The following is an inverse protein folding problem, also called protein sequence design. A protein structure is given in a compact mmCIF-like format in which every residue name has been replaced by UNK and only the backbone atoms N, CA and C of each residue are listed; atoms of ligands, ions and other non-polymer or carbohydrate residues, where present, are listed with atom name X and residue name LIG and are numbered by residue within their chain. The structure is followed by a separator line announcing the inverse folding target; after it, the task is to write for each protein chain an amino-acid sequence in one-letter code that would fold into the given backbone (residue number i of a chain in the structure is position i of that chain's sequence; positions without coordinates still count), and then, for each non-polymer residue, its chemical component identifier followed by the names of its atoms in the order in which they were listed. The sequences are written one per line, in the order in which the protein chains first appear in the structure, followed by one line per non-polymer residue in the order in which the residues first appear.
data_IF_735213024944
#
_entry.id   IF_735213024944
#
_cell.length_a   1.000
_cell.length_b   1.000
_cell.length_c   1.000
_cell.angle_alpha   90.00
_cell.angle_beta   90.00
_cell.angle_gamma   90.00
#
_symmetry.space_group_name_H-M   'P 1'
#
loop_
_entity.id
_entity.type
_entity.pdbx_description
1 polymer ?
#
# COMPACT_ATOMS: atom_id res chain seq x y z
N UNK A 1 -12.71 -67.38 7.25
CA UNK A 1 -12.70 -66.75 7.47
C UNK A 1 -11.67 -65.92 8.41
N UNK A 2 -10.33 -65.50 8.36
CA UNK A 2 -9.16 -65.56 9.54
C UNK A 2 -9.37 -63.98 10.43
N UNK A 3 -9.66 -64.61 11.53
CA UNK A 3 -9.95 -63.34 12.57
C UNK A 3 -8.89 -62.55 12.76
N UNK A 4 -9.18 -61.36 12.58
CA UNK A 4 -8.13 -60.35 12.81
C UNK A 4 -7.74 -59.86 13.98
N UNK A 5 -6.75 -60.12 14.56
CA UNK A 5 -6.26 -59.60 16.05
C UNK A 5 -6.38 -58.28 16.14
N UNK A 6 -7.01 -57.67 17.40
CA UNK A 6 -6.99 -56.97 18.19
C UNK A 6 -5.89 -56.05 18.51
N UNK A 7 -4.68 -57.15 18.53
CA UNK A 7 -3.58 -56.30 18.31
C UNK A 7 -3.26 -55.83 17.07
N UNK A 8 -3.56 -56.40 15.58
CA UNK A 8 -3.71 -56.16 14.27
C UNK A 8 -3.76 -54.64 14.37
N UNK A 9 -5.53 -54.16 14.87
CA UNK A 9 -6.45 -53.20 14.65
C UNK A 9 -5.57 -52.04 15.13
N UNK A 10 -4.94 -52.30 16.23
CA UNK A 10 -4.69 -51.00 17.18
C UNK A 10 -3.16 -50.63 16.54
N UNK A 11 -2.58 -51.63 16.14
CA UNK A 11 -0.78 -50.96 15.49
C UNK A 11 -1.25 -50.75 13.85
N UNK A 12 -1.97 -50.73 13.27
CA UNK A 12 -2.73 -50.09 11.89
C UNK A 12 -3.24 -48.79 12.36
N UNK A 13 -4.57 -48.52 13.81
CA UNK A 13 -4.73 -47.53 14.11
C UNK A 13 -3.34 -46.30 14.23
N UNK A 14 -2.62 -46.99 15.21
CA UNK A 14 -1.39 -46.02 15.54
C UNK A 14 -0.64 -45.62 14.59
N UNK A 15 -0.23 -46.53 13.25
CA UNK A 15 0.65 -46.05 12.16
C UNK A 15 -0.10 -44.95 11.58
N UNK A 16 -1.74 -45.07 11.33
CA UNK A 16 -2.24 -44.10 10.67
C UNK A 16 -2.33 -42.82 10.85
N UNK A 17 -2.34 -42.68 12.64
CA UNK A 17 -1.81 -41.32 12.95
C UNK A 17 -1.05 -40.48 13.11
N UNK A 18 -0.12 -41.46 13.23
CA UNK A 18 1.37 -40.92 13.20
C UNK A 18 1.69 -40.34 11.41
N UNK A 19 0.59 -41.17 10.40
CA UNK A 19 0.83 -40.84 8.99
C UNK A 19 0.33 -39.26 8.98
N UNK A 20 -0.96 -39.29 9.55
CA UNK A 20 -2.04 -37.81 9.55
C UNK A 20 -0.67 -36.83 10.04
N UNK A 21 0.09 -36.57 11.54
CA UNK A 21 0.53 -36.00 12.13
C UNK A 21 2.17 -35.32 11.24
N UNK A 22 2.20 -36.70 10.41
CA UNK A 22 3.44 -36.45 9.54
C UNK A 22 3.07 -36.04 8.35
N UNK A 23 1.85 -35.36 8.00
CA UNK A 23 1.32 -34.46 7.00
C UNK A 23 2.21 -33.30 6.77
N UNK A 24 2.63 -33.37 5.56
CA UNK A 24 3.54 -31.46 5.38
C UNK A 24 2.27 -30.32 5.60
N UNK A 25 2.51 -29.86 6.30
CA UNK A 25 2.13 -28.46 6.93
C UNK A 25 2.34 -27.87 5.30
N UNK A 26 1.17 -27.21 4.56
CA UNK A 26 1.93 -26.25 3.65
C UNK A 26 2.52 -25.60 3.87
N UNK A 27 3.41 -25.24 3.25
CA UNK A 27 4.77 -23.82 3.36
C UNK A 27 2.97 -22.72 2.75
N UNK A 28 3.08 -21.77 3.72
CA UNK A 28 1.85 -20.80 3.25
C UNK A 28 2.73 -20.06 2.01
N UNK A 29 1.68 -19.76 0.57
CA UNK A 29 2.43 -19.30 -0.10
C UNK A 29 2.80 -18.29 -0.16
N UNK A 30 4.19 -17.45 -0.13
CA UNK A 30 4.50 -16.59 -0.41
C UNK A 30 4.57 -15.42 -1.12
N UNK A 31 3.77 -14.37 -0.55
CA UNK A 31 3.31 -13.23 -1.51
C UNK A 31 3.78 -12.29 -2.21
N UNK A 32 3.92 -12.23 -3.54
CA UNK A 32 4.68 -10.93 -3.99
C UNK A 32 3.46 -9.69 -4.36
N UNK A 33 3.82 -8.77 -4.18
CA UNK A 33 2.81 -7.39 -4.62
C UNK A 33 3.67 -6.57 -5.45
N UNK A 34 3.06 -6.46 -6.68
CA UNK A 34 3.34 -5.34 -7.72
C UNK A 34 3.34 -3.55 -7.01
N UNK A 35 4.08 -2.61 -7.20
CA UNK A 35 3.80 -1.32 -6.63
C UNK A 35 4.06 -0.50 -7.95
N UNK A 36 3.29 0.00 -8.11
CA UNK A 36 3.10 0.81 -9.44
C UNK A 36 3.07 2.52 -8.68
N UNK A 37 4.35 2.95 -9.02
CA UNK A 37 5.33 4.69 -8.42
C UNK A 37 5.34 5.15 -9.31
N UNK A 38 4.09 6.48 -9.50
CA UNK A 38 4.84 7.68 -10.65
C UNK A 38 6.17 8.43 -10.63
N UNK A 39 6.42 8.79 -9.30
CA UNK A 39 8.04 9.67 -9.17
C UNK A 39 8.88 8.69 -9.97
N UNK A 40 10.03 9.13 -9.84
CA UNK A 40 11.29 8.62 -10.62
C UNK A 40 11.84 7.40 -9.26
N UNK A 41 13.10 6.95 -9.82
CA UNK A 41 13.26 6.04 -8.60
C UNK A 41 14.08 6.91 -7.68
N UNK A 42 14.94 8.00 -7.95
CA UNK A 42 15.69 8.65 -7.21
C UNK A 42 14.74 10.11 -6.74
N UNK A 43 13.73 9.94 -6.44
CA UNK A 43 12.39 10.66 -5.70
C UNK A 43 12.28 10.10 -4.50
N UNK A 44 12.14 11.12 -3.01
CA UNK A 44 11.93 10.71 -1.84
C UNK A 44 10.93 9.88 -1.52
N UNK A 45 10.11 10.38 -2.53
CA UNK A 45 8.62 9.33 -2.10
C UNK A 45 9.04 7.76 -2.54
N UNK A 46 9.76 7.87 -3.88
CA UNK A 46 9.96 6.20 -4.10
C UNK A 46 11.18 5.86 -3.41
N UNK A 47 11.80 6.43 -2.78
CA UNK A 47 12.71 5.58 -1.76
C UNK A 47 12.07 5.45 -0.46
N UNK A 48 11.14 5.81 -0.55
CA UNK A 48 10.11 5.96 1.03
C UNK A 48 9.22 4.70 0.70
N UNK A 49 8.89 4.61 -0.37
CA UNK A 49 8.03 3.49 -0.75
C UNK A 49 9.06 1.78 -0.98
N UNK A 50 10.27 2.48 -1.04
CA UNK A 50 11.41 1.23 -1.18
C UNK A 50 11.85 0.91 0.09
N UNK A 51 11.81 1.60 1.43
CA UNK A 51 11.93 1.72 2.71
C UNK A 51 10.90 0.55 3.32
N UNK A 52 9.50 1.32 2.97
CA UNK A 52 8.29 0.61 3.27
C UNK A 52 8.45 -0.95 3.15
N UNK A 53 8.60 -1.17 1.40
CA UNK A 53 8.52 -2.36 1.15
C UNK A 53 9.78 -3.16 2.12
N UNK A 54 10.70 -3.29 2.07
CA UNK A 54 11.58 -4.09 3.11
C UNK A 54 11.33 -3.88 4.77
N UNK A 55 10.62 -2.89 4.83
CA UNK A 55 10.10 -3.02 6.32
C UNK A 55 9.07 -4.16 6.68
N UNK A 56 8.00 -4.18 5.40
CA UNK A 56 7.08 -5.12 5.32
C UNK A 56 8.09 -7.05 5.38
N UNK A 57 8.67 -6.84 4.30
CA UNK A 57 9.41 -8.30 3.95
C UNK A 57 9.92 -8.55 5.57
N UNK A 58 10.68 -7.34 6.14
CA UNK A 58 11.26 -7.71 7.28
C UNK A 58 10.56 -8.71 8.46
N UNK A 59 8.87 -7.17 8.45
CA UNK A 59 7.95 -8.09 9.66
C UNK A 59 7.19 -9.00 9.13
N UNK A 60 7.79 -9.40 7.89
CA UNK A 60 6.27 -11.00 7.51
C UNK A 60 7.53 -12.32 7.46
N UNK A 61 8.85 -11.95 7.84
CA UNK A 61 9.61 -12.77 7.54
C UNK A 61 10.21 -13.57 6.45
N UNK A 62 9.87 -12.54 5.27
CA UNK A 62 9.86 -13.00 4.21
C UNK A 62 8.79 -13.60 3.29
N UNK A 63 7.65 -13.36 4.58
CA UNK A 63 6.35 -14.03 3.49
C UNK A 63 5.53 -13.19 2.16
N UNK A 64 5.66 -11.99 2.66
CA UNK A 64 5.32 -10.94 1.77
C UNK A 64 6.69 -9.64 1.13
N UNK A 65 6.93 -10.23 0.03
CA UNK A 65 7.60 -9.54 -0.97
C UNK A 65 6.94 -8.23 -1.74
N UNK A 66 7.90 -7.00 -2.05
CA UNK A 66 6.98 -6.14 -2.63
C UNK A 66 8.18 -5.82 -3.58
N UNK A 67 7.62 -5.96 -5.58
CA UNK A 67 8.21 -5.21 -6.34
C UNK A 67 7.81 -3.72 -7.10
N UNK A 68 9.08 -3.18 -6.77
CA UNK A 68 8.65 -1.50 -7.10
C UNK A 68 8.82 -1.59 -8.39
N UNK A 69 7.70 -0.38 -9.22
CA UNK A 69 7.90 -0.09 -10.63
C UNK A 69 7.44 1.15 -10.52
N UNK A 70 8.88 1.98 -10.29
CA UNK A 70 9.05 3.66 -10.07
C UNK A 70 9.10 4.28 -11.63
N UNK A 71 9.03 5.45 -11.52
CA UNK A 71 8.92 6.28 -12.90
C UNK A 71 8.11 6.17 -13.45
N UNK A 72 6.80 5.63 -13.35
CA UNK A 72 5.17 5.56 -14.13
C UNK A 72 5.18 4.30 -14.77
N UNK A 73 6.02 3.59 -15.22
CA UNK A 73 6.12 2.11 -15.69
C UNK A 73 5.35 1.22 -15.92
N UNK A 74 4.49 1.08 -14.94
CA UNK A 74 3.12 0.22 -15.23
C UNK A 74 1.98 1.51 -15.64
N UNK A 75 1.86 2.29 -14.61
CA UNK A 75 0.41 3.36 -14.82
C UNK A 75 1.14 4.56 -14.68
N UNK A 76 1.08 5.70 -15.06
CA UNK A 76 1.40 6.84 -15.26
C UNK A 76 0.47 7.76 -13.71
N UNK A 77 1.28 8.73 -13.23
CA UNK A 77 0.73 9.25 -12.08
C UNK A 77 -1.47 9.56 -11.82
N UNK A 78 -1.77 9.93 -13.37
CA UNK A 78 -3.26 9.90 -12.99
C UNK A 78 -4.40 9.07 -13.05
N UNK A 79 -3.49 7.58 -13.31
CA UNK A 79 -4.22 6.30 -13.79
C UNK A 79 -3.99 5.31 -12.46
N UNK A 80 -3.24 5.39 -11.12
CA UNK A 80 -2.14 5.17 -10.59
C UNK A 80 -3.19 4.32 -9.96
N UNK A 81 -4.22 5.32 -9.34
CA UNK A 81 -5.48 4.45 -8.92
C UNK A 81 -6.28 3.82 -9.31
N UNK A 82 -7.05 4.35 -10.33
CA UNK A 82 -7.43 2.84 -11.40
C UNK A 82 -6.93 1.72 -11.75
N UNK A 83 -5.41 1.76 -12.07
CA UNK A 83 -4.75 0.87 -12.18
C UNK A 83 -4.77 -0.22 -11.07
N UNK A 84 -4.92 0.12 -10.08
CA UNK A 84 -4.72 -1.26 -8.68
C UNK A 84 -6.17 -1.16 -8.71
N UNK A 85 -7.78 -0.46 -9.19
CA UNK A 85 -8.69 -0.97 -9.34
C UNK A 85 -9.25 -2.08 -10.62
N UNK A 86 -8.38 -2.21 -11.16
CA UNK A 86 -8.40 -2.72 -12.73
C UNK A 86 -7.31 -3.97 -12.68
N UNK A 87 -6.70 -4.00 -11.74
CA UNK A 87 -5.39 -5.04 -11.01
C UNK A 87 -4.07 -5.00 -12.15
N UNK A 88 -3.87 -3.84 -12.44
CA UNK A 88 -2.60 -3.31 -13.82
C UNK A 88 -1.41 -3.96 -12.36
N UNK A 89 -1.41 -3.35 -11.30
CA UNK A 89 -0.83 -3.13 -10.01
C UNK A 89 -1.55 -3.74 -8.85
N UNK A 90 -0.97 -4.44 -8.01
CA UNK A 90 -1.41 -4.87 -6.44
C UNK A 90 -1.58 -3.70 -5.33
N UNK A 91 -0.44 -2.63 -5.79
CA UNK A 91 -0.68 -1.41 -4.52
C UNK A 91 0.19 -0.16 -5.89
N UNK A 92 -0.70 0.96 -5.47
CA UNK A 92 -0.34 1.99 -6.31
C UNK A 92 -0.36 3.56 -5.53
N UNK A 93 0.95 4.00 -5.61
CA UNK A 93 0.76 5.35 -5.16
C UNK A 93 0.22 6.02 -5.88
N UNK A 94 -1.21 6.80 -5.56
CA UNK A 94 -1.87 8.07 -6.11
C UNK A 94 -1.98 9.21 -4.99
N UNK A 95 -2.47 10.17 -5.88
CA UNK A 95 -2.17 11.16 -5.49
C UNK A 95 -3.92 12.01 -5.97
N UNK A 96 -4.98 12.81 -4.58
CA UNK A 96 -5.79 12.59 -5.28
C UNK A 96 -5.98 13.78 -5.84
N UNK A 97 -5.62 15.03 -5.54
CA UNK A 97 -5.52 16.47 -6.27
C UNK A 97 -5.00 16.09 -7.70
N UNK A 98 -4.57 14.80 -8.36
CA UNK A 98 -4.28 14.65 -9.90
C UNK A 98 -5.60 14.10 -11.14
N UNK A 99 -6.48 13.73 -10.29
CA UNK A 99 -7.60 13.24 -10.88
C UNK A 99 -8.76 14.52 -10.21
N UNK A 100 -8.92 15.42 -10.89
CA UNK A 100 -10.15 16.76 -9.89
C UNK A 100 -11.24 15.66 -10.19
N UNK A 101 -12.26 16.43 -9.15
CA UNK A 101 -13.26 15.74 -8.76
C UNK A 101 -13.78 13.97 -8.99
N UNK A 102 -12.49 13.40 -8.98
CA UNK A 102 -12.86 12.22 -8.46
C UNK A 102 -12.79 11.80 -6.63
N UNK A 103 -12.17 12.22 -6.01
CA UNK A 103 -12.22 12.24 -4.54
C UNK A 103 -12.70 13.74 -4.31
N UNK A 104 -13.74 13.85 -4.00
CA UNK A 104 -14.81 15.33 -3.74
C UNK A 104 -14.54 15.46 -1.95
N UNK A 105 -14.90 13.92 -1.50
CA UNK A 105 -14.18 14.25 0.42
C UNK A 105 -12.95 14.62 0.02
N UNK A 106 -12.41 13.80 0.06
CA UNK A 106 -10.24 13.81 0.19
C UNK A 106 -10.09 15.08 -0.44
N UNK A 107 -10.72 15.76 -1.51
CA UNK A 107 -10.41 17.13 -1.64
C UNK A 107 -10.35 18.38 -0.86
N UNK A 108 -11.10 18.08 0.01
CA UNK A 108 -11.41 19.01 1.07
C UNK A 108 -9.42 19.41 2.05
N UNK A 109 -8.90 17.99 1.76
CA UNK A 109 -7.61 18.30 2.31
C UNK A 109 -6.64 19.50 1.46
N UNK A 110 -6.99 18.97 0.20
CA UNK A 110 -6.11 19.94 -0.84
C UNK A 110 -6.40 21.39 -0.84
N UNK A 111 -7.63 22.36 -0.02
CA UNK A 111 -7.87 23.73 0.31
C UNK A 111 -6.97 23.76 1.34
N UNK A 112 -6.29 25.33 0.81
CA UNK A 112 -5.29 26.41 2.00
C UNK A 112 -6.12 26.31 3.15
N UNK A 113 -5.68 25.29 4.17
CA UNK A 113 -6.09 25.55 5.36
C UNK A 113 -4.84 25.43 6.53
N UNK A 114 -3.70 26.09 5.80
CA UNK A 114 -2.92 26.18 7.04
C UNK A 114 -1.78 25.20 7.55
N UNK A 115 -1.63 24.36 6.70
CA UNK A 115 -1.05 23.24 7.58
C UNK A 115 0.41 23.53 7.80
N UNK A 116 0.68 23.87 9.14
CA UNK A 116 2.50 24.00 9.20
C UNK A 116 3.85 23.42 8.97
N UNK A 117 3.29 22.12 8.54
CA UNK A 117 4.71 20.92 8.23
C UNK A 117 3.69 20.13 7.84
N UNK A 118 4.49 18.75 7.10
CA UNK A 118 4.08 17.57 6.40
C UNK A 118 3.87 16.92 7.11
N UNK A 119 4.36 16.45 8.44
CA UNK A 119 3.75 15.71 9.78
C UNK A 119 2.78 15.54 10.34
N UNK A 120 2.30 17.31 10.87
CA UNK A 120 0.94 17.81 10.97
C UNK A 120 -0.28 17.71 9.84
N UNK A 121 0.15 17.81 8.43
CA UNK A 121 -1.03 17.56 7.37
C UNK A 121 -1.27 16.10 7.38
N UNK A 122 -0.32 15.13 7.58
CA UNK A 122 -0.48 13.99 7.35
C UNK A 122 -0.94 13.28 8.43
N UNK A 123 -0.79 13.58 9.74
CA UNK A 123 -1.93 13.55 10.78
C UNK A 123 -3.31 13.70 10.71
N UNK A 124 -3.76 14.69 9.91
CA UNK A 124 -5.07 15.84 10.00
C UNK A 124 -5.56 14.67 8.38
N UNK A 125 -4.88 14.46 7.40
CA UNK A 125 -5.63 13.18 6.71
C UNK A 125 -5.82 12.23 7.01
N UNK A 126 -4.69 11.38 8.16
CA UNK A 126 -5.08 10.14 8.25
C UNK A 126 -7.03 10.10 9.25
N UNK A 127 -6.48 11.18 10.29
CA UNK A 127 -7.79 11.28 11.00
C UNK A 127 -9.12 11.95 10.58
N UNK A 128 -9.04 12.43 9.64
CA UNK A 128 -9.83 12.85 8.32
C UNK A 128 -10.54 11.87 7.44
N UNK A 129 -9.56 11.06 7.13
CA UNK A 129 -10.30 9.70 6.43
C UNK A 129 -10.96 8.63 7.74
N UNK A 130 -10.19 8.50 8.46
CA UNK A 130 -10.70 7.72 9.56
C UNK A 130 -12.99 8.28 10.03
N UNK A 131 -12.24 9.58 10.02
CA UNK A 131 -13.77 10.33 10.52
C UNK A 131 -14.52 10.38 9.69
N UNK A 132 -13.89 10.63 7.55
CA UNK A 132 -14.76 10.84 7.11
C UNK A 132 -15.85 9.31 6.31
N UNK A 133 -14.95 8.62 6.72
CA UNK A 133 -14.87 7.36 5.42
C UNK A 133 -15.37 7.16 4.13
N UNK A 134 -14.83 7.92 3.30
CA UNK A 134 -15.49 8.31 1.99
C UNK A 134 -15.26 7.43 1.46
N UNK A 135 -16.52 7.15 0.65
CA UNK A 135 -17.48 6.29 -0.61
C UNK A 135 -16.39 6.23 -1.43
N UNK A 136 -15.78 7.04 -2.08
CA UNK A 136 -14.85 6.97 -3.18
C UNK A 136 -13.65 6.37 -3.14
N UNK A 137 -13.26 6.15 -1.49
CA UNK A 137 -12.40 4.91 -1.20
C UNK A 137 -12.44 3.62 -1.04
N UNK A 138 -13.88 3.18 -1.29
CA UNK A 138 -14.20 1.75 -1.00
C UNK A 138 -13.78 0.90 -2.03
N UNK A 139 -13.34 1.11 -3.34
CA UNK A 139 -13.06 0.44 -4.15
C UNK A 139 -11.63 -0.66 -4.04
N UNK A 140 -10.54 0.25 -3.07
CA UNK A 140 -9.14 -0.11 -2.28
C UNK A 140 -9.45 -0.39 -0.90
N UNK A 141 -7.93 -0.96 -0.44
CA UNK A 141 -7.39 -1.06 0.76
C UNK A 141 -6.31 0.36 0.52
N UNK A 142 -7.00 0.96 1.78
CA UNK A 142 -6.22 2.18 1.74
C UNK A 142 -5.21 2.00 2.70
N UNK A 143 -3.68 1.89 2.59
CA UNK A 143 -2.50 0.93 3.53
C UNK A 143 -2.38 2.64 4.13
N UNK A 144 -2.30 3.99 4.03
CA UNK A 144 -1.70 4.91 4.34
C UNK A 144 -1.35 5.93 3.45
N UNK A 145 -2.14 7.24 4.19
CA UNK A 145 -1.96 8.56 3.68
C UNK A 145 -0.91 9.33 4.18
N UNK A 146 -0.22 10.40 3.10
CA UNK A 146 0.73 11.08 3.85
C UNK A 146 0.02 12.32 2.97
N UNK A 147 1.24 13.25 3.91
CA UNK A 147 0.78 14.97 2.98
C UNK A 147 1.57 15.63 3.05
N UNK A 148 1.97 16.65 2.27
CA UNK A 148 3.01 17.79 1.99
C UNK A 148 3.06 19.24 3.09
N UNK A 149 3.53 19.68 3.69
CA UNK A 149 3.98 21.02 4.22
C UNK A 149 3.66 21.95 3.25
N UNK A 150 3.58 23.05 3.46
CA UNK A 150 3.04 24.24 2.86
C UNK A 150 3.61 24.28 1.46
N UNK A 151 2.58 24.82 0.46
CA UNK A 151 3.43 24.68 -0.83
C UNK A 151 4.06 26.19 -0.49
N UNK A 152 5.41 25.89 -1.25
CA UNK A 152 6.55 26.62 -2.04
C UNK A 152 6.27 27.69 -2.84
N UNK A 153 7.25 28.62 -3.23
CA UNK A 153 7.17 29.32 -4.52
C UNK A 153 8.44 29.29 -4.66
N UNK A 154 8.46 28.04 -5.60
CA UNK A 154 10.16 27.85 -6.45
C UNK A 154 10.14 28.40 -7.50
N UNK A 155 10.97 30.10 -7.71
CA UNK A 155 10.55 30.81 -9.19
C UNK A 155 12.55 31.09 -9.50
N UNK A 156 12.60 31.37 -10.95
CA UNK A 156 13.24 32.14 -11.03
C UNK A 156 13.67 33.76 -10.02
N UNK A 157 13.57 34.26 -10.28
CA UNK A 157 13.75 35.59 -9.70
C UNK A 157 12.95 35.80 -8.69
N UNK A 158 13.68 36.23 -7.00
CA UNK A 158 12.97 36.54 -6.22
C UNK A 158 11.49 36.66 -6.29
N UNK A 159 10.12 36.44 -5.32
CA UNK A 159 9.11 37.37 -5.00
C UNK A 159 9.09 37.32 -3.96
N UNK A 160 8.61 38.98 -3.15
CA UNK A 160 8.35 39.27 -2.63
C UNK A 160 6.77 39.83 -1.93
N UNK A 161 6.56 39.92 -2.70
CA UNK A 161 4.75 40.90 -2.75
C UNK A 161 3.93 39.68 -3.57
N UNK A 162 3.01 40.17 -3.64
CA UNK A 162 1.71 39.99 -4.27
C UNK A 162 2.10 40.21 -6.14
N UNK A 163 2.12 41.60 -6.21
CA UNK A 163 2.37 42.29 -7.25
C UNK A 163 3.46 41.76 -8.41
N UNK A 164 4.22 41.39 -7.66
CA UNK A 164 5.82 40.25 -7.90
C UNK A 164 5.74 38.87 -8.64
N UNK A 165 4.29 38.07 -8.35
CA UNK A 165 3.83 37.05 -8.84
C UNK A 165 2.97 36.80 -9.86
N UNK A 166 3.11 37.71 -10.41
CA UNK A 166 1.93 38.14 -12.27
C UNK A 166 2.94 38.05 -13.01
#
# INVERSE_FOLDING_TARGET
MRQISRITVTVLASAALILWLAAPVPAEAKVTLNYSIFFPAAHGQAQAAAEWAGEIEQRTDGEVTINLFPGGTLTNARQCYDGVVQGISDLGMSCFAYTPGRFPVMEALDLPMGYPDGTTATRVANEFLNSMQPAELKDVKVLYIHAHGPGLLHTKKPVRTLEEIR
#
